data_IF_337990264534
#
_entry.id   IF_337990264534
#
_cell.length_a   1.000
_cell.length_b   1.000
_cell.length_c   1.000
_cell.angle_alpha   90.00
_cell.angle_beta   90.00
_cell.angle_gamma   90.00
#
_symmetry.space_group_name_H-M   'P 1'
#
loop_
_entity.id
_entity.type
_entity.pdbx_description
1 polymer ?
#
# COMPACT_ATOMS: atom_id res chain seq x y z
N UNK A 1 5.16 -6.75 -13.19
CA UNK A 1 4.90 -8.59 -13.99
C UNK A 1 3.47 -7.39 -14.31
N UNK A 2 3.32 -7.84 -15.91
CA UNK A 2 2.38 -7.21 -16.50
C UNK A 2 0.67 -7.89 -16.06
N UNK A 3 -0.07 -7.72 -16.33
CA UNK A 3 -1.30 -8.77 -15.11
C UNK A 3 -2.59 -7.93 -16.24
N UNK A 4 -3.26 -8.27 -16.96
CA UNK A 4 -4.16 -7.16 -17.98
C UNK A 4 -3.27 -6.42 -18.29
N UNK A 5 -4.01 -4.83 -18.15
CA UNK A 5 -3.88 -3.96 -18.43
C UNK A 5 -2.70 -3.03 -17.10
N UNK A 6 -2.50 -3.47 -16.29
CA UNK A 6 -1.73 -2.88 -15.48
C UNK A 6 -0.20 -3.76 -15.28
N UNK A 7 0.44 -3.26 -14.58
CA UNK A 7 1.81 -3.10 -14.18
C UNK A 7 1.66 -3.39 -12.22
N UNK A 8 2.04 -4.72 -11.98
CA UNK A 8 1.96 -4.84 -10.50
C UNK A 8 3.81 -5.00 -10.80
N UNK A 9 4.07 -4.11 -9.36
CA UNK A 9 5.35 -3.97 -9.26
C UNK A 9 6.22 -5.75 -8.80
N UNK A 10 5.57 -6.22 -8.06
CA UNK A 10 6.51 -7.75 -7.92
C UNK A 10 5.55 -8.72 -7.74
N UNK A 11 6.21 -9.79 -7.68
CA UNK A 11 5.68 -10.91 -7.56
C UNK A 11 7.18 -11.71 -6.64
N UNK A 12 6.54 -12.36 -5.37
CA UNK A 12 7.08 -12.21 -4.24
C UNK A 12 7.22 -13.94 -4.22
N UNK A 13 8.33 -14.49 -4.24
CA UNK A 13 8.68 -15.89 -4.05
C UNK A 13 9.15 -16.05 -2.68
N UNK A 14 8.90 -17.65 -1.66
CA UNK A 14 8.09 -18.85 -2.80
C UNK A 14 6.88 -18.38 -2.11
N UNK A 15 5.54 -18.19 -3.12
CA UNK A 15 4.58 -18.34 -3.27
C UNK A 15 3.33 -17.63 -4.57
N UNK A 16 4.13 -17.03 -5.09
CA UNK A 16 3.49 -15.96 -6.35
C UNK A 16 2.95 -14.89 -5.42
N UNK A 17 2.91 -14.39 -4.62
CA UNK A 17 2.26 -13.01 -3.91
C UNK A 17 2.13 -11.94 -4.76
N UNK A 18 1.34 -11.20 -5.80
CA UNK A 18 1.90 -10.22 -6.39
C UNK A 18 1.60 -9.24 -5.68
N UNK A 19 2.45 -8.18 -5.35
CA UNK A 19 2.55 -7.13 -4.37
C UNK A 19 2.76 -5.75 -5.15
N UNK A 20 1.71 -4.72 -4.72
CA UNK A 20 1.85 -3.75 -4.86
C UNK A 20 2.92 -2.64 -4.16
N UNK A 21 3.63 -1.63 -4.48
CA UNK A 21 4.22 -0.72 -3.11
C UNK A 21 3.92 0.25 -3.84
N UNK A 22 3.50 1.25 -2.67
CA UNK A 22 3.05 2.64 -2.68
C UNK A 22 3.70 3.80 -1.53
N UNK A 23 4.29 4.08 -2.02
CA UNK A 23 4.95 5.41 -1.31
C UNK A 23 4.60 5.71 -0.46
N UNK A 24 4.65 6.06 0.73
CA UNK A 24 3.78 7.43 1.53
C UNK A 24 4.64 8.68 2.21
N UNK A 25 4.75 9.69 1.98
CA UNK A 25 5.66 10.93 2.48
C UNK A 25 5.01 11.91 2.82
N UNK A 26 3.80 12.00 3.20
CA UNK A 26 2.42 12.63 3.95
C UNK A 26 2.32 12.24 5.35
N UNK A 27 2.37 13.16 6.21
CA UNK A 27 1.88 12.13 7.69
C UNK A 27 1.02 13.54 8.62
N UNK A 28 0.48 12.76 8.99
CA UNK A 28 -0.20 13.94 10.50
C UNK A 28 -0.36 13.38 11.86
N UNK A 29 -0.16 13.76 12.82
CA UNK A 29 0.08 13.66 14.59
C UNK A 29 0.90 11.88 14.43
N UNK A 30 2.21 11.52 13.30
CA UNK A 30 2.85 10.62 13.60
C UNK A 30 2.00 9.16 12.93
N UNK A 31 1.06 9.49 11.96
CA UNK A 31 0.58 8.73 11.22
C UNK A 31 0.87 8.91 9.79
N UNK A 32 1.51 8.05 8.77
CA UNK A 32 1.43 8.21 7.89
C UNK A 32 0.66 8.14 7.19
N UNK A 33 0.41 9.37 5.84
CA UNK A 33 -1.06 9.36 5.01
C UNK A 33 -0.95 8.89 3.88
N UNK A 34 -1.80 7.56 3.15
CA UNK A 34 -1.87 7.67 1.05
C UNK A 34 -2.98 7.94 0.78
N UNK A 35 -3.01 8.53 -0.06
CA UNK A 35 -2.58 9.14 -0.88
C UNK A 35 -2.33 10.65 -0.65
N UNK A 36 -1.49 11.33 -1.50
CA UNK A 36 -0.95 12.96 -1.02
C UNK A 36 -2.11 13.75 -1.97
N UNK A 37 -2.94 13.08 -3.67
CA UNK A 37 -3.57 13.99 -3.88
C UNK A 37 -4.08 12.54 -4.84
N UNK A 38 -5.46 13.09 -4.80
CA UNK A 38 -6.61 11.72 -5.53
C UNK A 38 -5.67 11.39 -6.65
N UNK A 39 -5.81 9.58 -6.54
CA UNK A 39 -4.98 8.46 -7.71
C UNK A 39 -6.13 7.29 -8.21
N UNK A 40 -6.47 7.42 -9.28
CA UNK A 40 -7.39 6.72 -10.05
C UNK A 40 -5.62 5.58 -10.31
N UNK A 41 -4.67 5.51 -10.52
CA UNK A 41 -3.73 4.73 -10.79
C UNK A 41 -4.15 3.94 -9.61
N UNK A 42 -3.82 3.90 -8.41
CA UNK A 42 -3.95 3.35 -7.14
C UNK A 42 -5.17 2.54 -6.64
N UNK A 43 -6.67 3.32 -7.34
CA UNK A 43 -8.18 3.02 -7.55
C UNK A 43 -7.51 1.50 -7.89
N UNK A 44 -7.03 1.61 -9.88
CA UNK A 44 -7.27 0.82 -10.69
C UNK A 44 -6.23 -0.28 -9.99
N UNK A 45 -5.31 -0.13 -9.47
CA UNK A 45 -4.72 -1.42 -8.96
C UNK A 45 -4.97 -2.14 -7.77
N UNK A 46 -5.63 -1.53 -6.80
CA UNK A 46 -6.58 -2.31 -5.94
C UNK A 46 -7.57 -2.97 -6.34
N UNK A 47 -8.51 -2.68 -7.65
CA UNK A 47 -9.66 -3.19 -7.76
C UNK A 47 -8.93 -4.10 -8.84
N UNK A 48 -7.64 -4.34 -9.32
CA UNK A 48 -7.21 -5.50 -9.78
C UNK A 48 -6.57 -6.39 -9.02
N UNK A 49 -6.53 -6.19 -7.52
CA UNK A 49 -5.74 -7.09 -6.81
C UNK A 49 -6.87 -7.83 -6.17
N UNK A 50 -7.79 -6.92 -5.35
CA UNK A 50 -9.25 -7.34 -5.73
C UNK A 50 -9.87 -8.51 -6.37
N UNK A 51 -9.69 -7.86 -7.40
CA UNK A 51 -10.19 -9.41 -8.35
C UNK A 51 -9.79 -10.57 -8.19
N UNK A 52 -8.10 -10.26 -8.04
CA UNK A 52 -7.34 -11.71 -8.18
C UNK A 52 -7.58 -12.13 -7.00
N UNK A 53 -7.30 -11.64 -5.71
CA UNK A 53 -7.71 -11.95 -4.43
C UNK A 53 -8.92 -13.19 -4.26
N UNK A 54 -10.15 -12.16 -4.67
CA UNK A 54 -11.38 -13.06 -4.67
C UNK A 54 -11.77 -14.57 -5.31
N UNK A 55 -10.35 -14.51 -6.40
CA UNK A 55 -10.18 -16.12 -7.33
C UNK A 55 -8.96 -16.64 -6.87
N UNK A 56 -8.97 -16.77 -5.60
CA UNK A 56 -7.40 -17.02 -5.16
C UNK A 56 -6.51 -16.91 -5.44
N UNK A 57 -5.91 -15.85 -5.87
CA UNK A 57 -4.73 -15.53 -6.08
C UNK A 57 -4.09 -14.66 -4.71
N UNK A 58 -2.98 -15.28 -4.30
CA UNK A 58 -2.77 -14.20 -3.42
C UNK A 58 -1.91 -13.07 -3.92
N UNK A 59 -2.68 -12.22 -3.07
CA UNK A 59 -2.20 -10.42 -3.37
C UNK A 59 -2.05 -9.82 -2.09
N UNK A 60 -1.05 -8.56 -2.47
CA UNK A 60 -0.57 -8.12 -0.95
C UNK A 60 -0.19 -6.14 -1.51
N UNK A 61 -0.79 -5.53 -0.79
CA UNK A 61 -0.30 -4.24 -1.31
C UNK A 61 0.57 -3.68 0.56
N UNK A 62 2.05 -2.96 0.36
CA UNK A 62 2.94 -2.79 1.21
C UNK A 62 2.91 -1.10 1.11
N UNK A 63 2.36 -0.53 2.12
CA UNK A 63 2.31 1.31 1.76
C UNK A 63 4.14 1.11 2.52
N UNK A 64 4.58 1.92 2.15
CA UNK A 64 5.97 2.32 2.77
C UNK A 64 6.26 3.54 2.75
N UNK A 65 6.35 4.31 4.62
CA UNK A 65 6.26 4.86 5.25
C UNK A 65 7.93 5.41 5.02
N UNK A 66 7.86 6.54 4.14
CA UNK A 66 9.21 7.14 3.74
C UNK A 66 9.51 8.39 4.58
N UNK A 67 9.29 7.64 5.82
CA UNK A 67 9.61 8.63 7.17
C UNK A 67 10.01 7.95 8.70
N UNK A 68 11.02 8.41 9.38
CA UNK A 68 11.38 7.48 10.68
C UNK A 68 10.67 8.18 11.90
N UNK A 69 9.47 8.98 11.70
CA UNK A 69 9.08 9.86 12.89
C UNK A 69 7.57 9.14 13.05
N UNK A 70 6.91 8.03 12.04
CA UNK A 70 5.64 7.55 12.15
C UNK A 70 5.82 6.65 12.79
N UNK A 71 4.44 5.92 12.97
CA UNK A 71 4.19 4.58 14.19
C UNK A 71 3.18 4.27 13.42
N UNK A 72 2.43 4.72 12.48
CA UNK A 72 1.22 3.71 12.33
C UNK A 72 0.92 4.38 10.68
N UNK A 73 0.20 3.76 9.35
CA UNK A 73 0.18 4.27 8.03
C UNK A 73 -1.85 4.23 8.10
N UNK A 74 -1.75 5.31 7.31
CA UNK A 74 -3.59 5.01 7.33
C UNK A 74 -3.63 5.70 5.67
N UNK A 75 -5.11 5.35 5.24
CA UNK A 75 -5.77 5.97 4.45
C UNK A 75 -6.06 7.68 4.69
N UNK A 76 -6.03 8.38 3.59
CA UNK A 76 -6.24 9.78 3.76
C UNK A 76 -7.45 9.59 3.04
N UNK A 77 -8.31 9.40 4.02
CA UNK A 77 -10.19 9.78 3.32
C UNK A 77 -10.37 11.46 3.21
N UNK A 78 -9.33 12.48 3.66
CA UNK A 78 -10.15 13.73 3.36
C UNK A 78 -9.10 14.45 1.84
N UNK A 79 -8.10 13.82 1.33
CA UNK A 79 -7.25 13.48 0.11
C UNK A 79 -8.25 12.87 -1.06
N UNK A 80 -8.51 11.74 -0.50
CA UNK A 80 -8.86 10.46 -1.75
C UNK A 80 -10.10 9.72 -0.80
N UNK A 81 -11.66 9.66 -0.62
CA UNK A 81 -12.34 8.65 0.39
C UNK A 81 -12.65 7.72 -0.59
N UNK A 82 -12.24 7.75 -1.84
CA UNK A 82 -12.35 6.68 -2.89
C UNK A 82 -11.52 5.54 -2.83
N UNK A 83 -9.60 5.85 -2.21
CA UNK A 83 -8.92 5.20 -2.31
C UNK A 83 -8.94 4.67 -1.13
N UNK A 84 -9.56 5.28 0.23
CA UNK A 84 -9.82 4.77 1.07
C UNK A 84 -10.86 3.55 1.87
N UNK A 85 -11.77 4.00 0.98
CA UNK A 85 -12.87 2.81 0.90
C UNK A 85 -12.56 1.87 -0.58
N UNK A 86 -11.65 1.59 -0.74
CA UNK A 86 -11.23 0.65 -1.70
C UNK A 86 -9.97 -0.16 -1.14
N UNK A 87 -9.16 0.73 -0.27
CA UNK A 87 -8.02 -0.34 0.33
C UNK A 87 -9.14 -0.94 1.64
N UNK A 88 -9.99 -0.62 2.19
CA UNK A 88 -10.85 -1.93 3.24
C UNK A 88 -11.40 -2.06 1.98
N UNK A 89 -11.91 -2.62 0.99
CA UNK A 89 -12.38 -3.26 0.24
C UNK A 89 -11.87 -4.55 -0.52
N UNK A 90 -10.46 -4.31 -0.76
CA UNK A 90 -9.11 -4.70 -1.14
C UNK A 90 -8.52 -5.79 0.14
N UNK A 91 -8.32 -5.36 1.78
CA UNK A 91 -8.52 -6.44 2.43
C UNK A 91 -9.39 -7.26 2.72
N UNK A 92 -11.09 -6.74 2.95
CA UNK A 92 -11.83 -7.75 3.11
C UNK A 92 -11.99 -8.46 2.09
N UNK A 93 -11.44 -7.97 0.39
CA UNK A 93 -11.55 -9.23 -0.19
C UNK A 93 -10.52 -10.34 -0.47
N UNK A 94 -9.59 -10.19 0.85
CA UNK A 94 -7.98 -11.21 1.00
C UNK A 94 -6.92 -10.67 0.46
N UNK A 95 -6.61 -9.20 -0.27
CA UNK A 95 -5.41 -8.64 -0.14
C UNK A 95 -4.84 -7.87 1.22
N UNK A 96 -3.60 -8.60 1.57
CA UNK A 96 -2.99 -8.41 2.75
C UNK A 96 -2.37 -7.07 2.15
N UNK A 97 -2.75 -5.93 3.47
CA UNK A 97 -2.37 -4.88 3.59
C UNK A 97 -1.40 -4.89 4.61
N UNK A 98 -0.14 -4.44 4.51
CA UNK A 98 1.20 -4.43 5.11
C UNK A 98 1.77 -2.54 4.89
N UNK A 99 2.36 -2.02 5.98
CA UNK A 99 2.99 -1.32 6.07
C UNK A 99 4.51 -0.91 6.54
N UNK A 100 5.81 -0.37 5.67
CA UNK A 100 6.97 -0.65 6.33
C UNK A 100 7.36 0.45 6.54
N UNK A 101 7.91 1.18 7.86
CA UNK A 101 8.80 2.00 8.16
C UNK A 101 10.25 2.37 7.22
N UNK A 102 10.66 3.22 6.81
CA UNK A 102 11.31 3.40 5.97
C UNK A 102 11.97 5.12 6.48
N UNK A 103 13.26 4.83 7.33
CA UNK A 103 13.56 5.90 7.47
C UNK A 103 14.57 6.69 6.22
N UNK A 104 14.31 8.04 6.32
CA UNK A 104 15.43 8.72 5.06
C UNK A 104 16.64 9.21 5.55
N UNK A 105 17.56 9.38 5.39
CA UNK A 105 18.95 10.23 5.86
C UNK A 105 19.64 10.64 4.83
N UNK A 106 20.45 11.79 4.52
CA UNK A 106 21.56 12.10 3.76
C UNK A 106 22.23 11.08 3.08
N UNK A 107 22.60 10.09 3.89
CA UNK A 107 23.68 8.95 3.48
C UNK A 107 22.57 8.06 2.97
N UNK A 108 21.41 8.19 2.81
CA UNK A 108 20.61 6.85 2.18
C UNK A 108 19.53 6.71 2.42
N UNK A 109 18.36 5.49 2.52
CA UNK A 109 17.54 5.25 3.27
C UNK A 109 17.28 3.86 3.75
N UNK A 110 16.60 3.23 5.15
CA UNK A 110 16.71 2.51 5.71
C UNK A 110 15.36 1.96 5.95
N UNK A 111 15.14 0.39 5.76
CA UNK A 111 14.29 0.34 5.99
C UNK A 111 14.38 -0.59 7.84
N UNK A 112 13.26 -0.32 8.34
CA UNK A 112 13.36 -0.09 9.75
C UNK A 112 12.61 -1.69 10.09
N UNK A 113 10.92 -1.59 10.35
CA UNK A 113 10.20 -2.57 11.32
C UNK A 113 8.76 -2.36 10.20
N UNK A 114 8.20 -3.04 10.67
CA UNK A 114 6.39 -3.01 10.23
C UNK A 114 5.82 -1.79 11.07
N UNK A 115 5.06 -1.65 10.63
CA UNK A 115 4.10 -0.47 11.33
C UNK A 115 2.68 -0.84 11.01
N UNK A 116 1.71 -0.48 11.99
CA UNK A 116 0.02 -1.40 11.70
C UNK A 116 -0.49 -0.24 10.90
N UNK A 117 -1.31 -0.77 9.87
CA UNK A 117 -2.18 -0.31 9.02
C UNK A 117 -3.53 0.22 9.69
N UNK A 118 -3.63 1.22 9.71
CA UNK A 118 -5.20 1.93 10.21
C UNK A 118 -6.31 1.88 9.28
N UNK A 119 -7.28 0.77 8.98
CA UNK A 119 -8.25 0.80 7.89
C UNK A 119 -9.29 1.41 8.29
#
# INVERSE_FOLDING_TARGET
IAVRSSRIDLLLQPGDVLCEVKSVGAARDGVALFPDAPTVRGLRHLALLSHLARRGRRCAVVLCAQRGDVRAVAADDDIDPAFARALRRAAAAGVRIGAIRCAAHPAGMELHCEIPVLL
#
